data_IF_150792837599
#
_entry.id   IF_150792837599
#
_cell.length_a   1.000
_cell.length_b   1.000
_cell.length_c   1.000
_cell.angle_alpha   90.00
_cell.angle_beta   90.00
_cell.angle_gamma   90.00
#
_symmetry.space_group_name_H-M   'P 1'
#
loop_
_entity.id
_entity.type
_entity.pdbx_description
1 polymer ?
#
# COMPACT_ATOMS: atom_id res chain seq x y z
N UNK A 1 -19.99 -13.97 -2.19
CA UNK A 1 -20.46 -13.02 -2.21
C UNK A 1 -19.65 -11.82 -1.98
N UNK A 2 -20.24 -10.32 -2.69
CA UNK A 2 -19.46 -9.29 -3.04
C UNK A 2 -18.52 -9.01 -1.84
N UNK A 3 -18.48 -9.14 -0.34
CA UNK A 3 -17.69 -9.06 0.94
C UNK A 3 -16.72 -9.85 0.80
N UNK A 4 -16.68 -11.01 0.38
CA UNK A 4 -15.25 -12.24 0.64
C UNK A 4 -14.10 -11.57 -0.52
N UNK A 5 -14.94 -11.25 -1.49
CA UNK A 5 -14.28 -10.87 -3.27
C UNK A 5 -13.02 -9.12 -2.82
N UNK A 6 -14.25 -8.37 -1.69
CA UNK A 6 -13.55 -7.09 -1.12
C UNK A 6 -12.42 -6.98 -0.14
N UNK A 7 -12.66 -8.32 0.86
CA UNK A 7 -11.68 -9.07 1.28
C UNK A 7 -10.29 -9.36 1.01
N UNK A 8 -10.35 -10.08 -0.16
CA UNK A 8 -9.10 -10.72 -0.94
C UNK A 8 -8.03 -9.34 -1.04
N UNK A 9 -9.04 -8.34 -1.68
CA UNK A 9 -7.72 -7.24 -1.98
C UNK A 9 -6.80 -6.71 -1.35
N UNK A 10 -7.36 -6.29 -0.23
CA UNK A 10 -7.03 -6.17 1.23
C UNK A 10 -5.93 -7.52 1.87
N UNK A 11 -6.04 -8.72 1.52
CA UNK A 11 -5.11 -9.71 2.08
C UNK A 11 -3.32 -9.74 1.42
N UNK A 12 -3.54 -8.89 0.31
CA UNK A 12 -2.23 -9.01 -0.02
C UNK A 12 -1.22 -8.31 0.56
N UNK A 13 -1.98 -6.60 0.52
CA UNK A 13 -0.99 -5.84 1.47
C UNK A 13 -0.80 -5.98 2.68
N UNK A 14 -1.99 -6.58 3.35
CA UNK A 14 -1.61 -7.71 4.96
C UNK A 14 -0.48 -8.33 4.94
N UNK A 15 -0.27 -9.40 3.58
CA UNK A 15 1.30 -10.18 3.44
C UNK A 15 1.97 -9.59 3.75
N UNK A 16 2.42 -8.64 2.66
CA UNK A 16 3.56 -7.31 2.92
C UNK A 16 3.75 -7.21 4.81
N UNK A 17 2.86 -6.54 5.01
CA UNK A 17 2.67 -5.53 6.09
C UNK A 17 2.96 -7.00 7.11
N UNK A 18 2.40 -7.92 7.25
CA UNK A 18 2.45 -8.85 7.93
C UNK A 18 4.07 -9.66 8.03
N UNK A 19 4.66 -10.06 7.23
CA UNK A 19 6.08 -10.21 6.70
C UNK A 19 7.15 -9.12 6.93
N UNK A 20 6.70 -7.56 6.91
CA UNK A 20 7.55 -6.78 7.75
C UNK A 20 7.61 -7.05 9.69
N UNK A 21 6.26 -7.11 9.62
CA UNK A 21 5.83 -7.20 11.20
C UNK A 21 6.85 -8.44 11.73
N UNK A 22 6.81 -9.68 11.06
CA UNK A 22 7.26 -11.07 11.83
C UNK A 22 8.89 -10.80 11.93
N UNK A 23 9.71 -10.02 10.35
CA UNK A 23 11.16 -9.90 10.20
C UNK A 23 11.39 -8.59 11.25
N UNK A 24 10.45 -7.64 11.87
CA UNK A 24 10.97 -7.02 12.91
C UNK A 24 10.83 -6.97 14.14
N UNK A 25 10.20 -8.67 14.38
CA UNK A 25 9.53 -9.11 15.79
C UNK A 25 8.54 -7.66 16.09
N UNK A 26 8.28 -7.11 15.49
CA UNK A 26 6.75 -5.88 16.25
C UNK A 26 5.54 -6.65 16.07
N UNK A 27 5.16 -6.63 17.31
CA UNK A 27 3.59 -7.14 17.59
C UNK A 27 2.38 -5.70 17.47
N UNK A 28 1.86 -7.01 16.02
CA UNK A 28 0.36 -6.18 15.77
C UNK A 28 -0.24 -5.93 16.69
N UNK A 29 -1.41 -4.99 16.94
CA UNK A 29 -2.38 -4.54 17.64
C UNK A 29 -3.28 -4.11 16.70
N UNK A 30 -4.70 -4.14 17.09
CA UNK A 30 -5.61 -3.72 16.25
C UNK A 30 -5.92 -2.72 16.87
N UNK A 31 -6.16 -1.21 16.37
CA UNK A 31 -6.72 0.51 16.64
C UNK A 31 -7.77 0.33 15.95
N UNK A 32 -9.01 0.10 16.75
CA UNK A 32 -10.45 -0.21 16.64
C UNK A 32 -10.97 1.28 16.20
N UNK A 33 -10.34 2.30 16.83
CA UNK A 33 -10.53 3.38 17.10
C UNK A 33 -10.14 4.23 15.23
N UNK A 34 -9.10 3.20 14.96
CA UNK A 34 -8.56 3.96 13.42
C UNK A 34 -8.75 3.32 12.50
N UNK A 35 -10.17 2.32 12.55
CA UNK A 35 -10.06 0.95 11.68
C UNK A 35 -8.73 0.56 11.01
N UNK A 36 -7.69 -0.04 12.13
CA UNK A 36 -6.35 -0.28 11.54
C UNK A 36 -5.96 -1.01 12.12
N UNK A 37 -5.18 -2.32 12.02
CA UNK A 37 -4.35 -2.97 12.68
C UNK A 37 -2.83 -2.28 12.63
N UNK A 38 -2.29 -2.05 13.65
CA UNK A 38 -0.75 -1.69 13.78
C UNK A 38 0.22 -2.18 13.96
N UNK A 39 1.06 -1.67 13.88
CA UNK A 39 2.37 -1.48 14.25
C UNK A 39 3.56 -0.97 13.78
N UNK A 40 4.73 -0.82 15.10
CA UNK A 40 5.83 0.38 14.79
C UNK A 40 7.18 -0.27 14.86
N UNK A 41 7.91 -0.01 13.44
CA UNK A 41 8.84 -0.36 13.11
C UNK A 41 10.08 0.45 13.96
N UNK A 42 10.71 0.55 15.47
CA UNK A 42 11.23 0.68 16.14
C UNK A 42 12.63 1.56 15.08
N UNK A 43 13.23 0.89 14.89
CA UNK A 43 14.32 0.96 14.16
C UNK A 43 14.58 2.14 13.22
N UNK A 44 13.15 2.06 12.26
CA UNK A 44 12.97 3.58 11.45
C UNK A 44 11.90 4.34 12.08
N UNK A 45 11.70 4.41 13.13
CA UNK A 45 10.26 5.27 13.50
C UNK A 45 9.55 5.26 12.63
N UNK A 46 8.90 4.20 11.86
CA UNK A 46 7.84 3.95 11.24
C UNK A 46 6.49 3.52 11.86
N UNK A 47 5.34 3.86 11.59
CA UNK A 47 4.10 3.76 11.92
C UNK A 47 3.71 2.60 10.63
N UNK A 48 2.84 1.52 10.49
CA UNK A 48 2.65 1.31 9.95
C UNK A 48 1.04 0.48 10.10
N UNK A 49 -0.14 0.70 9.09
CA UNK A 49 -1.24 0.88 9.26
C UNK A 49 -1.97 -0.23 7.87
N UNK A 50 -2.24 -1.37 8.94
CA UNK A 50 -3.29 -2.14 7.92
C UNK A 50 -5.10 -1.35 7.77
N UNK A 51 -5.55 -0.94 6.85
CA UNK A 51 -6.79 -0.83 6.80
C UNK A 51 -7.69 -2.04 6.90
N UNK A 52 -8.73 -1.85 8.09
CA UNK A 52 -9.34 -3.25 8.20
C UNK A 52 -11.56 -2.83 8.04
N UNK A 53 -10.99 -1.30 7.45
CA UNK A 53 -12.41 -0.81 6.06
C UNK A 53 -12.20 -1.67 5.12
N UNK A 54 -13.83 -1.48 4.04
CA UNK A 54 -13.84 -1.58 2.66
C UNK A 54 -12.50 -0.63 1.87
N UNK A 55 -12.22 -1.23 1.27
CA UNK A 55 -12.19 -0.47 -0.04
C UNK A 55 -12.34 0.71 -0.53
N UNK A 56 -13.99 0.95 -0.21
CA UNK A 56 -14.44 2.11 -0.47
C UNK A 56 -15.05 3.18 0.37
N UNK A 57 -14.31 2.25 1.31
CA UNK A 57 -14.28 3.07 2.27
C UNK A 57 -12.81 3.66 3.27
N UNK A 58 -11.65 3.70 2.39
CA UNK A 58 -10.40 3.54 2.48
C UNK A 58 -10.06 5.21 3.30
N UNK A 59 -10.77 5.89 3.29
CA UNK A 59 -10.59 7.51 3.29
C UNK A 59 -10.92 7.77 5.05
N UNK A 60 -11.59 6.71 5.26
CA UNK A 60 -12.29 6.46 6.88
C UNK A 60 -11.14 6.36 7.56
N UNK A 61 -10.60 5.10 7.36
CA UNK A 61 -9.07 5.03 8.28
C UNK A 61 -7.94 5.77 7.81
N UNK A 62 -8.15 6.31 6.76
CA UNK A 62 -7.05 7.48 5.93
C UNK A 62 -6.79 8.62 7.04
N UNK A 63 -8.20 9.16 6.93
CA UNK A 63 -8.85 10.14 8.17
C UNK A 63 -8.58 10.02 9.21
N UNK A 64 -8.79 9.40 10.00
CA UNK A 64 -8.17 9.39 11.14
C UNK A 64 -7.08 9.09 11.55
N UNK A 65 -6.10 8.29 10.35
CA UNK A 65 -4.62 8.75 10.68
C UNK A 65 -4.07 9.46 10.96
N UNK A 66 -4.76 10.44 9.84
CA UNK A 66 -3.75 11.57 9.78
C UNK A 66 -3.95 12.46 11.04
N UNK A 67 -5.30 12.05 11.73
CA UNK A 67 -5.83 12.93 12.60
C UNK A 67 -5.42 12.71 14.21
N UNK A 68 -4.99 11.18 14.18
CA UNK A 68 -3.92 11.36 15.14
C UNK A 68 -2.64 11.66 15.12
N UNK A 69 -1.89 11.59 13.86
CA UNK A 69 -0.85 12.15 13.80
C UNK A 69 -1.12 13.57 13.34
N UNK A 70 -1.74 14.52 14.16
CA UNK A 70 -1.64 16.10 13.80
C UNK A 70 -1.99 16.58 12.41
N UNK A 71 -2.50 15.71 11.58
CA UNK A 71 -2.69 16.17 10.14
C UNK A 71 -1.05 16.63 9.01
N UNK A 72 -0.14 16.39 9.56
CA UNK A 72 1.14 16.51 8.72
C UNK A 72 0.93 14.92 7.77
N UNK A 73 0.05 15.68 6.25
CA UNK A 73 0.05 14.72 5.15
C UNK A 73 1.45 14.79 4.48
N UNK A 74 2.33 15.60 4.57
CA UNK A 74 3.87 15.45 4.07
C UNK A 74 4.40 14.31 4.61
N UNK A 75 4.25 13.34 5.98
CA UNK A 75 4.54 12.33 6.32
C UNK A 75 4.02 10.89 6.07
N UNK A 76 2.67 10.73 5.03
CA UNK A 76 1.89 9.91 4.85
C UNK A 76 2.15 9.01 3.29
N UNK A 77 2.31 7.83 3.59
CA UNK A 77 2.68 7.31 2.43
C UNK A 77 1.31 6.48 2.32
N UNK A 78 0.75 6.57 1.06
CA UNK A 78 -0.52 5.04 0.68
C UNK A 78 0.51 3.90 -0.01
N UNK A 79 0.36 2.43 1.04
CA UNK A 79 0.68 1.30 -0.09
C UNK A 79 -0.51 1.08 -0.82
N UNK A 80 -0.47 0.86 -2.18
CA UNK A 80 -1.40 0.15 -3.26
C UNK A 80 -0.94 -0.47 -4.58
N UNK A 81 -1.99 -1.91 -4.98
CA UNK A 81 -1.37 -2.18 -5.76
C UNK A 81 -1.81 -1.05 -7.35
N UNK A 82 -1.56 -1.85 -8.57
CA UNK A 82 -1.88 -0.88 -9.43
C UNK A 82 -1.27 -1.74 -10.90
N UNK A 83 -2.05 -1.65 -11.79
CA UNK A 83 -2.66 -2.27 -12.99
C UNK A 83 -1.87 -1.85 -14.09
N UNK A 84 -1.37 -0.84 -14.09
CA UNK A 84 -0.60 0.15 -14.91
C UNK A 84 0.89 -0.12 -14.64
N UNK A 85 1.52 -0.54 -13.77
CA UNK A 85 3.18 -1.28 -13.61
C UNK A 85 2.48 -2.50 -13.97
N UNK A 86 3.88 -3.27 -14.53
CA UNK A 86 4.43 -4.22 -14.80
C UNK A 86 4.30 -5.23 -13.12
N UNK A 87 3.95 -6.22 -13.07
CA UNK A 87 4.25 -7.08 -12.07
C UNK A 87 5.84 -6.59 -11.46
N UNK A 88 5.40 -6.51 -10.08
CA UNK A 88 6.92 -6.80 -8.81
C UNK A 88 7.50 -5.08 -9.19
N UNK A 89 6.95 -4.59 -10.42
CA UNK A 89 7.63 -2.98 -10.09
C UNK A 89 7.07 -2.39 -9.12
N UNK A 90 7.66 -1.33 -8.46
CA UNK A 90 7.73 -0.31 -7.08
C UNK A 90 8.02 0.76 -8.49
N UNK A 91 7.14 1.61 -7.72
CA UNK A 91 7.10 3.12 -7.90
C UNK A 91 6.67 4.04 -6.97
N UNK A 92 7.85 5.19 -6.00
CA UNK A 92 7.23 6.04 -5.24
C UNK A 92 6.82 7.35 -6.23
N UNK A 93 5.48 7.88 -6.23
CA UNK A 93 5.18 9.46 -6.66
C UNK A 93 4.21 9.82 -5.22
N UNK A 94 4.28 11.61 -5.34
CA UNK A 94 3.76 12.17 -5.14
C UNK A 94 2.06 12.73 -6.02
N UNK A 95 1.31 12.62 -5.25
CA UNK A 95 0.34 13.23 -6.22
C UNK A 95 -0.26 12.54 -7.33
N UNK A 96 -1.13 12.70 -8.17
CA UNK A 96 -1.76 11.88 -9.39
C UNK A 96 -3.27 11.50 -9.28
N UNK A 97 -3.84 11.33 -10.19
CA UNK A 97 -4.93 10.58 -10.10
C UNK A 97 -5.24 9.03 -9.82
N UNK A 98 -6.34 8.42 -9.50
CA UNK A 98 -6.49 7.23 -9.03
C UNK A 98 -6.48 6.03 -9.63
N UNK A 99 -6.16 5.99 -11.44
CA UNK A 99 -5.93 5.15 -12.01
C UNK A 99 -7.07 3.56 -12.13
N UNK A 100 -8.24 4.09 -11.32
CA UNK A 100 -9.61 3.21 -11.44
C UNK A 100 -9.40 2.71 -10.18
N UNK A 101 -8.54 2.64 -9.39
CA UNK A 101 -8.29 2.25 -7.83
C UNK A 101 -9.48 2.76 -6.91
N UNK A 102 -10.47 1.65 -6.48
CA UNK A 102 -11.42 2.85 -5.99
C UNK A 102 -11.66 3.31 -4.66
N UNK A 103 -10.37 2.36 -3.90
CA UNK A 103 -9.61 3.22 -2.30
C UNK A 103 -9.12 4.38 -2.70
N UNK A 104 -8.08 4.67 -3.52
CA UNK A 104 -7.32 5.63 -3.96
C UNK A 104 -8.63 6.84 -4.38
N UNK A 105 -9.93 6.36 -5.21
CA UNK A 105 -10.51 7.17 -5.22
C UNK A 105 -11.27 7.98 -4.20
N UNK A 106 -11.60 6.79 -3.81
CA UNK A 106 -12.26 7.76 -2.46
C UNK A 106 -11.28 8.53 -1.53
N UNK A 107 -10.26 8.01 -1.29
CA UNK A 107 -9.23 9.07 -0.41
C UNK A 107 -8.94 10.52 -1.05
N UNK A 108 -8.57 10.71 -2.41
CA UNK A 108 -8.53 11.17 -3.49
C UNK A 108 -9.83 12.43 -2.98
N UNK A 109 -10.81 11.59 -3.68
CA UNK A 109 -12.34 12.85 -3.05
C UNK A 109 -12.36 13.31 -2.11
N UNK A 110 -11.83 12.83 -0.99
CA UNK A 110 -12.45 13.25 0.61
C UNK A 110 -11.16 14.24 0.65
N UNK A 111 -9.64 13.97 0.62
CA UNK A 111 -8.21 14.29 1.18
C UNK A 111 -7.46 15.46 0.29
N UNK A 112 -8.04 15.24 -1.72
CA UNK A 112 -6.99 15.53 -2.60
C UNK A 112 -6.27 14.20 -3.43
N UNK A 113 -5.20 14.52 -3.78
CA UNK A 113 -4.24 13.69 -4.40
C UNK A 113 -3.06 14.02 -3.77
N UNK A 114 -2.69 15.27 -2.99
CA UNK A 114 -1.55 15.52 -2.66
C UNK A 114 -0.72 14.66 -1.42
N UNK A 115 -0.50 13.78 -1.63
CA UNK A 115 0.21 12.96 -0.56
C UNK A 115 1.01 11.69 -1.52
N UNK A 116 2.14 10.78 -0.68
CA UNK A 116 3.15 10.02 -1.26
C UNK A 116 2.37 8.55 -1.92
N UNK A 117 2.73 7.92 -2.30
CA UNK A 117 1.99 6.44 -2.79
C UNK A 117 3.10 5.84 -3.42
N UNK A 118 3.69 4.27 -2.45
CA UNK A 118 4.23 3.48 -3.24
C UNK A 118 2.81 2.57 -3.93
N UNK A 119 3.31 2.45 -5.09
CA UNK A 119 2.67 1.94 -6.75
C UNK A 119 3.20 0.76 -6.72
N UNK A 120 2.58 -0.90 -6.06
CA UNK A 120 2.94 -2.13 -6.78
C UNK A 120 2.62 -2.81 -7.64
N UNK A 121 3.43 -3.03 -8.92
CA UNK A 121 2.57 -3.80 -9.97
C UNK A 121 2.12 -4.71 -9.92
N UNK A 122 1.26 -4.88 -10.53
CA UNK A 122 0.23 -6.12 -10.45
C UNK A 122 0.01 -6.68 -11.94
N UNK A 123 0.72 -5.77 -13.09
CA UNK A 123 0.59 -5.93 -14.03
C UNK A 123 -1.48 -5.71 -14.78
N UNK A 124 -1.12 -5.99 -15.93
CA UNK A 124 -2.63 -5.35 -16.67
C UNK A 124 -3.14 -6.77 -17.45
N UNK A 125 -4.83 -6.65 -17.20
CA UNK A 125 -5.08 -8.30 -18.04
C UNK A 125 -5.60 -7.99 -19.70
N UNK A 126 -4.87 -6.29 -20.06
CA UNK A 126 -5.16 -6.38 -21.26
C UNK A 126 -6.57 -5.87 -21.95
N UNK A 127 -7.83 -6.27 -20.70
CA UNK A 127 -9.24 -6.04 -21.20
C UNK A 127 -9.80 -5.40 -20.17
N UNK A 128 -10.33 -4.39 -20.34
CA UNK A 128 -11.17 -3.42 -19.25
C UNK A 128 -12.05 -4.15 -18.24
N UNK A 129 -12.64 -4.85 -19.19
CA UNK A 129 -13.82 -5.65 -18.43
C UNK A 129 -13.30 -7.07 -17.60
N UNK A 130 -12.18 -7.44 -17.87
CA UNK A 130 -11.71 -8.29 -16.76
C UNK A 130 -10.55 -7.73 -15.53
N UNK A 131 -10.38 -6.29 -15.59
CA UNK A 131 -9.63 -5.51 -14.52
C UNK A 131 -10.04 -6.09 -12.96
N UNK A 132 -11.72 -6.07 -12.87
CA UNK A 132 -12.30 -6.95 -11.53
C UNK A 132 -12.04 -8.46 -11.09
N UNK A 133 -11.91 -8.93 -11.79
CA UNK A 133 -11.58 -10.11 -11.83
C UNK A 133 -10.16 -10.68 -11.81
N UNK A 134 -8.92 -9.71 -12.44
CA UNK A 134 -7.70 -10.07 -12.30
C UNK A 134 -7.18 -9.26 -11.19
N UNK A 135 -7.45 -8.29 -10.56
CA UNK A 135 -7.76 -7.51 -9.62
C UNK A 135 -7.94 -8.70 -7.62
N UNK A 136 -8.72 -9.75 -8.30
CA UNK A 136 -9.06 -10.42 -7.06
C UNK A 136 -8.72 -12.37 -7.13
N UNK A 137 -8.00 -12.13 -8.25
CA UNK A 137 -7.32 -13.99 -8.56
C UNK A 137 -5.92 -13.84 -7.98
N UNK A 138 -5.81 -15.02 -7.93
CA UNK A 138 -5.07 -15.51 -7.62
C UNK A 138 -3.93 -15.64 -7.90
N UNK A 139 -2.33 -14.80 -7.52
CA UNK A 139 -1.46 -15.00 -8.29
C UNK A 139 -0.73 -16.55 -8.42
N UNK A 140 -0.09 -16.50 -9.57
CA UNK A 140 0.62 -17.75 -10.11
C UNK A 140 1.63 -18.03 -9.43
N UNK A 141 2.23 -19.26 -9.35
CA UNK A 141 3.86 -19.42 -8.10
C UNK A 141 5.05 -18.53 -9.25
N UNK A 142 5.07 -18.28 -10.57
CA UNK A 142 5.91 -17.51 -10.92
C UNK A 142 5.71 -15.61 -10.48
N UNK A 143 4.54 -15.20 -10.34
CA UNK A 143 4.29 -14.03 -10.55
C UNK A 143 4.23 -13.88 -8.99
N UNK A 144 4.01 -14.46 -7.97
CA UNK A 144 4.40 -14.58 -6.17
C UNK A 144 5.87 -14.71 -5.92
N UNK A 145 6.64 -15.42 -6.52
CA UNK A 145 8.46 -15.37 -7.01
C UNK A 145 8.43 -14.19 -7.25
N UNK A 146 8.19 -13.22 -8.41
CA UNK A 146 7.83 -11.97 -8.60
C UNK A 146 7.96 -10.90 -7.45
N UNK A 147 6.52 -11.18 -7.06
CA UNK A 147 6.37 -10.04 -5.79
C UNK A 147 7.03 -10.42 -4.48
N UNK A 148 7.60 -11.69 -4.55
CA UNK A 148 8.51 -11.93 -3.27
C UNK A 148 10.02 -11.19 -3.09
N UNK A 149 10.63 -10.90 -4.58
CA UNK A 149 11.34 -10.38 -4.77
C UNK A 149 11.47 -8.92 -4.64
N UNK A 150 10.10 -8.02 -5.36
CA UNK A 150 9.51 -6.96 -4.97
C UNK A 150 9.65 -6.58 -3.92
N UNK A 151 8.44 -7.30 -3.16
CA UNK A 151 8.36 -7.05 -1.28
C UNK A 151 10.36 -7.00 -0.66
N UNK A 152 11.30 -7.19 -0.85
CA UNK A 152 12.70 -7.28 -0.63
C UNK A 152 13.09 -6.03 -0.72
N UNK A 153 12.77 -5.53 -2.14
CA UNK A 153 13.34 -4.16 -2.89
C UNK A 153 12.30 -3.10 -1.99
N UNK A 154 10.68 -3.24 -1.67
CA UNK A 154 10.08 -2.48 -1.03
C UNK A 154 10.69 -2.33 0.56
N UNK A 155 10.99 -3.46 1.28
CA UNK A 155 11.55 -3.68 2.47
C UNK A 155 12.85 -2.45 2.59
N UNK A 156 13.85 -2.53 1.91
CA UNK A 156 14.65 -1.83 1.73
C UNK A 156 14.52 -0.45 1.34
N UNK A 157 13.44 -0.22 0.84
CA UNK A 157 13.20 1.55 0.14
C UNK A 157 12.58 1.59 1.88
N UNK A 158 12.13 0.99 2.47
CA UNK A 158 11.85 1.83 3.89
C UNK A 158 13.54 2.06 4.70
N UNK A 159 13.97 1.01 4.44
CA UNK A 159 15.50 1.92 4.88
C UNK A 159 15.63 3.04 4.70
N UNK A 160 15.90 2.71 3.52
CA UNK A 160 16.32 4.48 2.58
C UNK A 160 15.45 5.71 3.04
N UNK A 161 14.72 5.40 2.78
CA UNK A 161 13.19 6.10 3.30
C UNK A 161 13.67 7.07 4.64
N UNK A 162 14.16 6.73 5.64
CA UNK A 162 14.08 6.80 7.11
C UNK A 162 15.43 7.56 7.42
N UNK A 163 16.59 6.74 6.61
CA UNK A 163 17.57 7.54 6.93
C UNK A 163 18.18 8.61 5.79
N UNK A 164 17.80 8.37 4.43
CA UNK A 164 17.86 8.75 3.29
C UNK A 164 17.49 10.06 2.55
N UNK A 165 15.70 9.82 3.21
CA UNK A 165 14.51 10.60 2.51
C UNK A 165 14.04 10.36 1.57
N UNK A 166 12.84 10.99 1.40
CA UNK A 166 12.08 10.40 0.19
C UNK A 166 13.18 11.01 -1.03
N UNK A 167 13.47 11.92 -1.87
CA UNK A 167 14.43 11.90 -2.48
C UNK A 167 15.18 10.43 -3.33
N UNK A 168 15.70 10.03 -2.15
CA UNK A 168 16.97 8.69 -2.55
C UNK A 168 16.06 7.16 -2.94
N UNK A 169 14.65 7.42 -1.57
CA UNK A 169 14.15 6.49 -1.40
C UNK A 169 13.48 6.66 -2.88
N UNK A 170 12.85 7.54 -3.80
CA UNK A 170 12.33 7.52 -4.77
C UNK A 170 13.23 7.15 -6.13
N UNK A 171 14.79 7.57 -5.90
CA UNK A 171 15.58 7.21 -6.86
C UNK A 171 15.63 5.52 -6.90
N UNK A 172 15.85 5.57 -5.73
CA UNK A 172 15.99 3.75 -5.49
C UNK A 172 14.86 3.05 -6.10
N UNK A 173 13.72 3.67 -6.41
CA UNK A 173 12.71 2.67 -6.51
C UNK A 173 12.05 2.43 -7.82
N UNK A 174 12.25 4.09 -8.59
CA UNK A 174 12.32 4.53 -9.47
C UNK A 174 13.34 4.52 -11.14
N UNK A 175 13.97 4.14 -10.46
CA UNK A 175 15.13 3.34 -11.59
C UNK A 175 15.00 2.54 -11.76
N UNK A 176 15.00 1.78 -12.92
CA UNK A 176 14.79 0.59 -13.33
C UNK A 176 16.06 -0.50 -13.68
#
# INVERSE_FOLDING_TARGET
TPIRRQRQMCIRDRDWIAKIASSSKSKVSTKSSLYADYFFLNKLSIHLYMSNSYVNDSYKTFSRIVKYHKNDKSKFFVVHDDIDLSIGKIRLKCGGGHGGHNGLRNIIQHFGEDFYRFRIGIGHPGNKDLVTDWVLTKFSPSEKNTLDNAFIKFHNSLDILAKDGIENCQKFLNTD
#
